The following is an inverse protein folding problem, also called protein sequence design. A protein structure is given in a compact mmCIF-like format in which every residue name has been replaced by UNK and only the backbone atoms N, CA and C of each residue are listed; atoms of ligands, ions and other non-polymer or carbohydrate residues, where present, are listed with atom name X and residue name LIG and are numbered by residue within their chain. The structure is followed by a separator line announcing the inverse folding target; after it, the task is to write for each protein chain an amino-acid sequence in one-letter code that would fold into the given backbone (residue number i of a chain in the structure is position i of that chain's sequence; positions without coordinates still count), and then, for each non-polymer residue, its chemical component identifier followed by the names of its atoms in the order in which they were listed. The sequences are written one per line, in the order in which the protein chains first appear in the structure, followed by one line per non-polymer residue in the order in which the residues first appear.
data_IF_909399166805
#
_entry.id   IF_909399166805
#
_cell.length_a   1.000
_cell.length_b   1.000
_cell.length_c   1.000
_cell.angle_alpha   90.00
_cell.angle_beta   90.00
_cell.angle_gamma   90.00
#
_symmetry.space_group_name_H-M   'P 1'
#
loop_
_entity.id
_entity.type
_entity.pdbx_description
1 polymer ?
#
# COMPACT_ATOMS: atom_id res chain seq x y z
N UNK A 1 15.28 4.46 12.40
CA UNK A 1 15.06 4.93 10.83
C UNK A 1 15.63 3.44 10.11
N UNK A 2 15.34 2.83 10.06
CA UNK A 2 15.94 1.63 9.21
C UNK A 2 14.95 0.57 9.23
N UNK A 3 14.24 1.11 8.03
CA UNK A 3 12.89 -0.19 7.69
C UNK A 3 12.09 0.58 6.46
N UNK A 4 13.00 0.87 5.65
CA UNK A 4 12.38 1.50 3.82
C UNK A 4 13.11 1.03 3.19
N UNK A 5 14.25 0.49 3.34
CA UNK A 5 15.26 0.42 2.05
C UNK A 5 15.22 -0.76 1.31
N UNK A 6 14.12 -2.22 2.14
CA UNK A 6 14.00 -3.35 1.62
C UNK A 6 13.24 -3.15 0.19
N UNK A 7 12.02 -2.96 0.90
CA UNK A 7 10.55 -2.87 -0.18
C UNK A 7 10.80 -1.70 -0.95
N UNK A 8 11.09 -0.75 -1.03
CA UNK A 8 11.54 -0.01 -2.07
C UNK A 8 12.33 -0.56 -3.32
N UNK A 9 13.21 -1.46 -3.14
CA UNK A 9 13.96 -2.09 -3.91
C UNK A 9 13.60 -3.16 -4.63
N UNK A 10 12.51 -3.97 -3.85
CA UNK A 10 11.72 -5.07 -4.27
C UNK A 10 10.60 -4.32 -5.25
N UNK A 11 10.08 -3.47 -4.86
CA UNK A 11 8.93 -2.63 -5.75
C UNK A 11 9.44 -2.30 -7.25
N UNK A 12 10.65 -1.61 -6.90
CA UNK A 12 11.06 -0.95 -7.97
C UNK A 12 11.41 -2.07 -8.96
N UNK A 13 12.23 -3.54 -8.50
CA UNK A 13 12.32 -4.05 -9.05
C UNK A 13 11.34 -5.30 -10.06
N UNK A 14 9.80 -5.16 -9.12
CA UNK A 14 8.84 -5.69 -10.14
C UNK A 14 8.81 -4.61 -10.72
N UNK A 15 8.32 -3.64 -10.55
CA UNK A 15 7.58 -2.58 -11.92
C UNK A 15 9.04 -2.70 -12.66
N UNK A 16 9.93 -2.91 -12.87
CA UNK A 16 10.87 -3.06 -13.84
C UNK A 16 10.91 -4.41 -14.54
N UNK A 17 10.81 -5.61 -14.03
CA UNK A 17 11.00 -6.58 -14.61
C UNK A 17 9.78 -7.29 -14.51
N UNK A 18 8.83 -7.18 -13.84
CA UNK A 18 7.75 -8.36 -13.63
C UNK A 18 6.72 -7.57 -14.28
N UNK A 19 6.16 -6.42 -13.60
CA UNK A 19 4.83 -5.65 -14.28
C UNK A 19 4.83 -5.38 -15.96
N UNK A 20 5.87 -5.20 -16.80
CA UNK A 20 5.77 -5.67 -18.06
C UNK A 20 5.73 -6.54 -18.73
N UNK A 21 5.86 -7.40 -18.22
CA UNK A 21 5.24 -9.50 -18.54
C UNK A 21 4.00 -9.58 -17.96
N UNK A 22 3.51 -9.25 -16.52
CA UNK A 22 2.26 -9.45 -16.15
C UNK A 22 1.50 -8.30 -17.17
N UNK A 23 1.35 -7.21 -17.13
CA UNK A 23 0.80 -6.14 -18.08
C UNK A 23 0.66 -7.07 -19.69
N UNK A 24 1.74 -7.35 -20.18
CA UNK A 24 1.59 -7.87 -21.37
C UNK A 24 0.82 -9.37 -21.78
N UNK A 25 0.78 -10.02 -21.04
CA UNK A 25 0.73 -11.28 -20.88
C UNK A 25 -0.48 -11.54 -20.02
N UNK A 26 -0.61 -11.39 -18.49
CA UNK A 26 -1.86 -11.51 -18.08
C UNK A 26 -2.79 -11.09 -17.61
N UNK A 27 -2.61 -9.70 -17.28
CA UNK A 27 -3.52 -8.51 -17.15
C UNK A 27 -4.06 -8.08 -18.42
N UNK A 28 -4.74 -9.16 -19.02
CA UNK A 28 -5.44 -9.27 -20.13
C UNK A 28 -7.23 -8.71 -19.97
N UNK A 29 -8.24 -8.04 -20.60
CA UNK A 29 -9.62 -7.99 -20.46
C UNK A 29 -9.47 -8.98 -19.97
N UNK A 30 -10.51 -9.35 -18.97
CA UNK A 30 -11.24 -10.96 -18.84
C UNK A 30 -10.71 -12.12 -18.23
N UNK A 31 -8.65 -11.70 -17.77
CA UNK A 31 -7.80 -12.94 -16.82
C UNK A 31 -7.80 -12.29 -16.09
N UNK A 32 -6.41 -11.38 -15.66
CA UNK A 32 -5.94 -11.06 -14.40
C UNK A 32 -6.40 -9.61 -14.29
N UNK A 33 -7.54 -8.93 -14.18
CA UNK A 33 -7.86 -7.66 -14.08
C UNK A 33 -8.31 -7.72 -12.77
N UNK A 34 -9.36 -6.15 -12.56
CA UNK A 34 -10.00 -6.19 -11.11
C UNK A 34 -11.52 -7.40 -11.05
N UNK A 35 -11.71 -7.62 -12.35
CA UNK A 35 -12.99 -8.86 -12.27
C UNK A 35 -12.48 -9.76 -12.97
N UNK A 36 -11.40 -10.61 -13.23
CA UNK A 36 -10.48 -11.68 -13.50
C UNK A 36 -11.09 -13.16 -12.13
N UNK A 37 -10.58 -14.19 -13.38
CA UNK A 37 -10.64 -15.38 -12.54
C UNK A 37 -10.23 -15.12 -11.31
N UNK A 38 -10.30 -15.49 -10.18
CA UNK A 38 -10.28 -15.81 -8.63
C UNK A 38 -10.10 -14.57 -7.85
N UNK A 39 -10.51 -13.25 -8.38
CA UNK A 39 -10.22 -12.09 -8.07
C UNK A 39 -8.77 -11.78 -8.04
N UNK A 40 -7.87 -12.03 -8.93
CA UNK A 40 -6.11 -11.85 -9.24
C UNK A 40 -6.47 -10.22 -10.57
N UNK A 41 -5.21 -9.64 -9.76
CA UNK A 41 -5.55 -8.18 -10.22
C UNK A 41 -3.54 -7.98 -10.72
N UNK A 42 -3.13 -8.23 -11.69
CA UNK A 42 -1.79 -8.25 -11.92
C UNK A 42 -1.24 -6.80 -12.34
N UNK A 43 -2.45 -6.31 -12.07
CA UNK A 43 -1.75 -4.46 -13.45
C UNK A 43 -1.42 -3.91 -12.33
N UNK A 44 -1.35 -4.09 -11.09
CA UNK A 44 -0.38 -2.94 -9.90
C UNK A 44 0.28 -3.83 -8.97
N UNK A 45 1.57 -3.56 -8.55
CA UNK A 45 2.23 -4.06 -7.54
C UNK A 45 1.19 -4.62 -6.43
N UNK A 46 0.37 -3.84 -5.68
CA UNK A 46 -0.21 -3.74 -4.59
C UNK A 46 -1.19 -5.16 -4.75
N UNK A 47 -1.68 -4.88 -6.01
CA UNK A 47 -2.84 -5.84 -6.78
C UNK A 47 -2.33 -7.33 -6.70
N UNK A 48 -0.68 -6.85 -6.62
CA UNK A 48 -0.31 -8.52 -7.32
C UNK A 48 0.03 -9.07 -5.70
N UNK A 49 0.59 -8.08 -4.78
CA UNK A 49 0.83 -8.73 -3.52
C UNK A 49 -0.65 -9.27 -2.73
N UNK A 50 -1.47 -8.35 -3.16
CA UNK A 50 -2.73 -8.40 -1.93
C UNK A 50 -3.57 -10.11 -2.49
N UNK A 51 -3.28 -10.12 -3.83
CA UNK A 51 -3.85 -11.56 -4.80
C UNK A 51 -5.05 -11.35 -4.58
N UNK A 52 -5.90 -12.80 -4.84
CA UNK A 52 -7.82 -12.28 -4.82
C UNK A 52 -8.08 -13.42 -3.76
N UNK A 53 -9.08 -14.31 -4.35
CA UNK A 53 -9.50 -15.00 -3.51
C UNK A 53 -8.76 -16.39 -2.19
N UNK A 54 -7.00 -16.19 -3.20
CA UNK A 54 -5.86 -16.97 -2.78
C UNK A 54 -5.04 -16.26 -3.13
N UNK A 55 -3.81 -16.18 -2.49
CA UNK A 55 -2.73 -15.69 -2.88
C UNK A 55 -1.94 -15.87 -4.47
N UNK A 56 -1.43 -15.27 -4.60
CA UNK A 56 -0.59 -15.76 -6.49
C UNK A 56 0.67 -16.57 -6.41
N UNK A 57 1.16 -16.23 -4.85
CA UNK A 57 2.31 -16.90 -4.69
C UNK A 57 2.64 -16.69 -2.90
N UNK A 58 3.57 -17.53 -2.55
CA UNK A 58 4.34 -17.68 -1.40
C UNK A 58 5.45 -16.53 -1.42
N UNK A 59 5.85 -15.74 -0.05
CA UNK A 59 7.15 -14.79 -0.32
C UNK A 59 7.97 -15.78 0.42
N UNK A 60 8.90 -15.99 -0.23
CA UNK A 60 10.15 -16.40 -0.57
C UNK A 60 10.48 -17.88 -0.41
N UNK A 61 9.14 -18.32 -0.98
CA UNK A 61 8.99 -19.74 -1.60
C UNK A 61 8.14 -19.60 -3.22
N UNK A 62 9.41 -19.56 -3.91
CA UNK A 62 8.96 -19.52 -5.18
C UNK A 62 8.73 -20.92 -5.85
N UNK A 63 9.06 -22.14 -5.11
CA UNK A 63 8.75 -23.35 -5.55
C UNK A 63 7.09 -24.09 -5.54
N UNK A 64 6.74 -23.15 -4.46
CA UNK A 64 5.51 -23.63 -3.77
C UNK A 64 4.20 -22.28 -4.35
N UNK A 65 4.77 -21.40 -5.39
CA UNK A 65 4.03 -20.51 -5.42
C UNK A 65 3.30 -20.88 -6.63
N UNK A 66 2.08 -20.58 -6.74
CA UNK A 66 1.05 -21.19 -7.91
C UNK A 66 1.40 -20.25 -9.00
N UNK A 67 1.58 -19.04 -9.16
CA UNK A 67 1.76 -18.16 -10.20
C UNK A 67 3.10 -19.09 -11.25
N UNK A 68 4.29 -19.29 -9.92
CA UNK A 68 5.63 -19.99 -11.16
C UNK A 68 4.89 -21.48 -11.32
N UNK A 69 4.49 -22.39 -10.88
CA UNK A 69 3.91 -23.39 -11.38
C UNK A 69 2.51 -23.55 -12.86
N UNK A 70 1.92 -22.24 -13.11
CA UNK A 70 1.67 -21.84 -13.91
C UNK A 70 1.71 -21.96 -15.12
N UNK A 71 3.09 -20.81 -14.68
CA UNK A 71 3.90 -20.24 -16.03
C UNK A 71 4.71 -21.41 -16.45
N UNK A 72 5.45 -21.91 -15.60
CA UNK A 72 6.33 -23.18 -15.66
C UNK A 72 5.79 -23.99 -16.52
N UNK A 73 4.63 -25.10 -16.18
CA UNK A 73 3.80 -25.87 -16.85
C UNK A 73 3.06 -25.32 -18.42
N UNK A 74 3.31 -24.06 -18.79
CA UNK A 74 2.41 -23.18 -19.64
C UNK A 74 0.97 -23.38 -19.73
N UNK A 75 0.56 -23.47 -18.64
CA UNK A 75 -0.95 -23.11 -18.64
C UNK A 75 -1.35 -21.90 -18.77
N UNK A 76 -0.25 -21.05 -18.44
CA UNK A 76 -0.94 -19.69 -18.79
C UNK A 76 0.36 -18.97 -19.33
N UNK A 77 0.59 -18.18 -20.08
CA UNK A 77 -1.21 -17.66 -20.92
C UNK A 77 -2.12 -18.52 -21.71
N UNK A 78 -3.09 -18.64 -21.64
CA UNK A 78 -3.78 -19.72 -22.14
C UNK A 78 -3.68 -19.34 -23.68
N UNK A 79 -3.37 -20.50 -24.58
CA UNK A 79 -3.37 -20.34 -25.86
C UNK A 79 -2.33 -19.71 -26.72
N UNK A 80 -1.42 -18.61 -25.64
CA UNK A 80 -0.20 -18.00 -26.02
C UNK A 80 1.08 -18.55 -25.79
N UNK A 81 1.74 -18.03 -26.35
CA UNK A 81 3.18 -18.79 -25.97
C UNK A 81 3.72 -18.26 -25.21
N UNK A 82 4.17 -19.50 -24.45
CA UNK A 82 5.05 -19.72 -22.71
C UNK A 82 6.11 -19.02 -22.51
N UNK A 83 6.06 -17.99 -21.43
CA UNK A 83 7.13 -17.51 -20.98
C UNK A 83 8.59 -18.48 -20.95
N UNK A 84 9.75 -17.58 -21.61
CA UNK A 84 11.28 -18.40 -21.39
C UNK A 84 11.19 -18.52 -20.31
N UNK A 85 12.36 -19.51 -20.11
CA UNK A 85 13.26 -19.79 -18.87
C UNK A 85 13.84 -18.52 -18.00
N UNK A 86 14.23 -17.39 -19.03
CA UNK A 86 14.78 -16.14 -18.21
C UNK A 86 12.96 -15.19 -17.44
N UNK A 87 12.39 -15.15 -18.54
CA UNK A 87 11.35 -14.56 -17.52
C UNK A 87 10.82 -15.41 -16.59
N UNK A 88 10.76 -16.18 -16.23
CA UNK A 88 10.09 -17.24 -15.62
C UNK A 88 11.20 -17.20 -14.24
N UNK A 89 12.51 -16.73 -14.51
CA UNK A 89 13.39 -17.02 -13.88
C UNK A 89 13.40 -15.00 -12.70
N UNK A 90 12.94 -14.73 -13.40
CA UNK A 90 12.51 -13.19 -12.64
C UNK A 90 11.43 -13.40 -11.57
N UNK A 91 10.61 -14.68 -11.79
CA UNK A 91 9.56 -14.46 -10.69
C UNK A 91 10.31 -15.29 -9.78
N UNK A 92 10.85 -16.48 -9.94
CA UNK A 92 11.43 -17.33 -9.07
C UNK A 92 12.12 -16.32 -7.79
N UNK A 93 13.09 -15.40 -8.54
CA UNK A 93 14.00 -14.61 -8.23
C UNK A 93 13.76 -13.64 -7.05
N UNK A 94 12.48 -12.90 -7.80
CA UNK A 94 11.82 -11.98 -7.07
C UNK A 94 10.69 -12.78 -6.23
N UNK A 95 10.17 -13.43 -6.05
CA UNK A 95 9.59 -14.16 -4.78
C UNK A 95 10.27 -14.64 -3.71
N UNK A 96 11.20 -15.32 -3.99
CA UNK A 96 12.55 -15.79 -3.36
C UNK A 96 13.12 -14.90 -2.38
N UNK A 97 13.00 -13.47 -3.06
CA UNK A 97 13.57 -11.97 -2.19
C UNK A 97 12.45 -11.09 -1.50
N UNK A 98 11.24 -11.93 -1.45
CA UNK A 98 10.38 -11.40 -0.70
C UNK A 98 10.45 -12.07 0.63
N UNK A 99 10.98 -11.51 1.79
CA UNK A 99 10.63 -11.77 3.15
C UNK A 99 9.06 -12.15 3.60
N UNK A 100 8.81 -12.62 3.95
CA UNK A 100 7.39 -13.26 4.44
C UNK A 100 6.57 -12.30 5.08
N UNK A 101 5.69 -11.58 4.47
CA UNK A 101 5.51 -10.18 4.67
C UNK A 101 3.78 -11.07 5.36
N UNK A 102 4.49 -11.22 6.69
CA UNK A 102 3.80 -11.38 7.91
C UNK A 102 3.36 -10.06 8.46
N UNK A 103 2.95 -9.35 7.85
CA UNK A 103 1.67 -8.21 8.54
C UNK A 103 0.66 -7.47 7.29
N UNK A 104 -0.07 -8.12 7.66
CA UNK A 104 -1.53 -7.74 6.76
C UNK A 104 -1.69 -6.43 7.36
N UNK A 105 -1.17 -5.40 7.23
CA UNK A 105 -1.92 -3.91 7.31
C UNK A 105 -2.55 -4.24 5.94
N UNK A 106 -4.00 -4.59 6.07
CA UNK A 106 -4.69 -3.61 4.96
C UNK A 106 -4.62 -1.85 5.33
N UNK A 107 -4.34 -1.24 4.16
CA UNK A 107 -5.29 0.38 4.59
C UNK A 107 -6.54 -0.09 5.26
N UNK A 108 -6.65 0.61 6.69
CA UNK A 108 -7.55 0.79 7.33
C UNK A 108 -8.38 2.08 6.34
N UNK A 109 -9.26 1.05 5.55
CA UNK A 109 -10.40 2.20 4.78
C UNK A 109 -11.13 2.91 5.67
N UNK A 110 -10.99 4.15 5.94
CA UNK A 110 -10.69 4.85 6.93
C UNK A 110 -12.49 4.92 7.04
N UNK A 111 -13.07 4.39 8.24
CA UNK A 111 -14.29 4.58 9.29
C UNK A 111 -14.20 5.73 9.76
N UNK A 112 -14.60 6.95 8.84
CA UNK A 112 -15.32 8.17 9.31
C UNK A 112 -14.81 8.75 11.01
N UNK A 113 -14.24 9.22 11.61
CA UNK A 113 -14.38 9.97 12.27
C UNK A 113 -14.90 11.37 12.02
N UNK A 114 -15.94 11.84 11.74
CA UNK A 114 -16.74 12.80 11.44
C UNK A 114 -16.91 13.61 12.66
N UNK A 115 -16.35 14.32 12.53
CA UNK A 115 -15.85 15.73 13.22
C UNK A 115 -17.32 15.60 14.26
N UNK A 116 -17.34 16.06 15.58
CA UNK A 116 -18.46 17.19 16.49
C UNK A 116 -17.42 17.58 17.75
N UNK A 117 -17.25 18.50 18.06
CA UNK A 117 -17.32 19.39 19.24
C UNK A 117 -16.21 18.79 20.87
N UNK A 118 -15.67 20.02 20.54
CA UNK A 118 -15.30 20.43 22.15
C UNK A 118 -16.31 20.39 23.28
N UNK A 119 -17.07 20.06 24.11
CA UNK A 119 -17.71 21.15 25.07
C UNK A 119 -17.46 21.32 26.18
N UNK A 120 -17.00 22.10 26.28
CA UNK A 120 -16.31 22.62 27.93
C UNK A 120 -17.01 21.88 28.94
N UNK A 121 -16.68 21.54 30.15
CA UNK A 121 -17.19 21.77 31.26
C UNK A 121 -15.98 21.72 32.46
N UNK A 122 -15.05 22.87 32.84
CA UNK A 122 -14.84 23.32 33.90
C UNK A 122 -14.51 22.21 34.72
N UNK A 123 -13.06 22.43 35.69
CA UNK A 123 -12.63 23.20 36.99
C UNK A 123 -11.71 22.46 37.27
N UNK A 124 -10.91 23.28 38.02
CA UNK A 124 -9.82 22.97 39.37
C UNK A 124 -8.68 23.02 38.74
N UNK A 125 -7.70 24.01 38.34
CA UNK A 125 -6.56 24.32 39.41
C UNK A 125 -5.30 23.53 39.89
N UNK A 126 -3.86 23.85 38.91
CA UNK A 126 -2.83 23.58 40.01
C UNK A 126 -1.46 24.25 38.25
N UNK A 127 -0.80 24.49 38.53
CA UNK A 127 0.16 26.02 39.00
C UNK A 127 1.02 26.11 38.50
N UNK A 128 1.50 27.46 38.19
CA UNK A 128 2.74 28.11 37.95
C UNK A 128 4.09 27.77 36.71
N UNK A 129 4.36 28.23 36.02
CA UNK A 129 5.51 29.28 36.23
C UNK A 129 5.84 30.07 34.49
N UNK A 130 5.41 31.22 34.28
CA UNK A 130 6.63 32.38 33.97
C UNK A 130 7.97 31.72 32.68
N UNK A 131 7.89 32.19 31.52
CA UNK A 131 8.63 33.80 31.27
C UNK A 131 8.35 34.60 30.23
N UNK A 132 8.06 35.78 30.70
CA UNK A 132 8.25 37.23 30.14
C UNK A 132 8.64 37.43 28.71
N UNK A 133 8.27 38.08 27.83
CA UNK A 133 8.60 39.05 27.71
C UNK A 133 8.62 39.70 26.09
N UNK A 134 7.80 40.77 25.62
CA UNK A 134 7.74 42.05 25.35
C UNK A 134 7.03 42.79 24.25
N UNK A 135 6.36 44.24 24.58
CA UNK A 135 6.40 45.46 24.04
C UNK A 135 5.65 44.99 22.96
N UNK A 136 4.35 45.54 22.64
CA UNK A 136 4.00 47.07 22.66
C UNK A 136 2.97 47.81 22.17
N UNK A 137 2.19 49.09 21.95
CA UNK A 137 1.58 49.52 21.79
C UNK A 137 0.15 49.21 21.79
N UNK A 138 -0.52 50.20 22.70
CA UNK A 138 -1.60 51.39 22.80
C UNK A 138 -2.44 51.53 21.31
N UNK A 139 -3.56 51.88 21.41
CA UNK A 139 -4.40 53.09 21.29
C UNK A 139 -5.68 52.49 21.33
N UNK A 140 -6.92 53.20 22.54
CA UNK A 140 -7.87 54.17 22.09
C UNK A 140 -8.74 53.71 21.41
N UNK A 141 -9.87 54.31 21.36
CA UNK A 141 -10.71 54.59 22.05
C UNK A 141 -12.10 54.50 21.70
N UNK A 142 -13.35 54.44 22.38
CA UNK A 142 -14.38 55.58 22.58
C UNK A 142 -15.83 55.02 22.35
N UNK A 143 -16.67 55.21 23.58
CA UNK A 143 -18.03 56.10 23.61
C UNK A 143 -18.98 54.56 23.24
N UNK A 144 -19.76 54.66 24.46
CA UNK A 144 -20.89 55.40 24.93
C UNK A 144 -22.08 54.27 23.85
N UNK A 145 -23.58 54.43 24.08
CA UNK A 145 -23.95 54.61 25.27
C UNK A 145 -25.49 53.86 25.18
N UNK A 146 -26.60 53.46 25.43
CA UNK A 146 -27.90 53.84 25.89
C UNK A 146 -28.41 52.27 25.34
N UNK A 147 -28.75 52.00 26.25
CA UNK A 147 -30.36 51.88 26.49
C UNK A 147 -31.27 50.39 27.61
#
# INVERSE_FOLDING_TARGET
PTEVHETVDAEFSFEQNLLPILTARCALAGCHVADGPHGLDFRTYESFIAGGEHPAFIAGNAEESEVVEQIASGNMPPGGPPLTDAEIQLFVDWINQQEAHGDTILPDDGHDVHDHMVDDHDDDDDNHNNHNNHNNHDNHADDNDDN
#
